data_IF_645860552870
#
_entry.id   IF_645860552870
#
_cell.length_a   1.000
_cell.length_b   1.000
_cell.length_c   1.000
_cell.angle_alpha   90.00
_cell.angle_beta   90.00
_cell.angle_gamma   90.00
#
_symmetry.space_group_name_H-M   'P 1'
#
loop_
_entity.id
_entity.type
_entity.pdbx_description
1 polymer ?
#
# COMPACT_ATOMS: atom_id res chain seq x y z
N UNK A 1 -2.96 22.03 13.94
CA UNK A 1 -2.54 21.72 13.20
C UNK A 1 -2.48 20.52 12.69
N UNK A 2 -3.24 20.58 11.13
CA UNK A 2 -3.87 19.35 10.49
C UNK A 2 -2.18 18.96 9.80
N UNK A 3 -2.32 17.31 10.48
CA UNK A 3 -1.24 16.60 9.89
C UNK A 3 -1.59 16.00 8.90
N UNK A 4 -1.04 16.10 7.57
CA UNK A 4 -1.09 15.46 6.19
C UNK A 4 -0.96 13.76 6.45
N UNK A 5 -1.51 13.38 5.61
CA UNK A 5 -0.60 12.01 5.50
C UNK A 5 -1.40 11.47 4.39
N UNK A 6 -0.79 11.47 3.23
CA UNK A 6 -1.54 10.70 2.05
C UNK A 6 -1.71 9.47 2.04
N UNK A 7 -0.81 8.56 2.38
CA UNK A 7 -0.48 7.06 2.67
C UNK A 7 -1.47 6.68 3.44
N UNK A 8 -2.03 7.41 4.78
CA UNK A 8 -3.15 7.10 5.31
C UNK A 8 -4.44 7.68 4.73
N UNK A 9 -4.53 8.16 3.72
CA UNK A 9 -5.43 8.52 3.30
C UNK A 9 -6.09 7.55 1.96
N UNK A 10 -4.46 7.13 1.23
CA UNK A 10 -4.92 6.59 0.42
C UNK A 10 -5.55 5.08 0.94
N UNK A 11 -4.85 4.19 1.94
CA UNK A 11 -5.36 3.13 2.44
C UNK A 11 -6.76 3.27 3.21
N UNK A 12 -7.24 4.26 3.55
CA UNK A 12 -8.56 4.72 4.10
C UNK A 12 -9.53 4.86 2.67
N UNK A 13 -9.48 5.12 1.80
CA UNK A 13 -10.02 5.09 0.46
C UNK A 13 -10.44 3.63 0.24
N UNK A 14 -9.00 3.23 0.35
CA UNK A 14 -9.54 1.66 -0.67
C UNK A 14 -9.78 0.98 0.38
N UNK A 15 -10.28 0.95 1.78
CA UNK A 15 -10.84 0.10 2.73
C UNK A 15 -12.14 0.52 2.46
N UNK A 16 -12.30 1.84 2.24
CA UNK A 16 -14.01 2.40 2.54
C UNK A 16 -14.74 2.13 1.28
N UNK A 17 -13.61 1.97 0.04
CA UNK A 17 -14.74 1.53 -1.52
C UNK A 17 -14.36 -0.25 -1.26
N UNK A 18 -13.96 -0.72 -0.52
CA UNK A 18 -14.21 -2.27 -0.27
C UNK A 18 -15.24 -2.28 0.17
N UNK A 19 -15.40 -1.68 1.87
CA UNK A 19 -16.37 -1.71 2.82
C UNK A 19 -17.63 -1.41 1.73
N UNK A 20 -18.19 -0.86 0.90
CA UNK A 20 -18.94 -0.24 0.24
C UNK A 20 -19.25 -1.31 -1.44
N UNK A 21 -18.04 -2.06 -1.18
CA UNK A 21 -18.21 -3.00 -2.54
C UNK A 21 -18.23 -2.54 -3.77
N UNK A 22 -17.37 -1.58 -4.21
CA UNK A 22 -17.10 -1.15 -5.24
C UNK A 22 -16.04 -2.04 -6.15
N UNK A 23 -16.39 -2.08 -7.64
CA UNK A 23 -14.95 -2.43 -8.21
C UNK A 23 -14.20 -1.91 -8.03
N UNK A 24 -13.92 -0.18 -8.49
CA UNK A 24 -12.90 0.11 -8.21
C UNK A 24 -12.64 1.67 -7.51
N UNK A 25 -11.50 2.23 -7.26
CA UNK A 25 -11.70 3.15 -6.68
C UNK A 25 -10.43 4.68 -7.07
N UNK A 26 -10.59 5.87 -6.55
CA UNK A 26 -9.68 6.24 -7.65
C UNK A 26 -9.19 7.56 -6.79
N UNK A 27 -8.03 7.83 -6.88
CA UNK A 27 -7.42 8.41 -5.61
C UNK A 27 -6.27 9.52 -6.56
N UNK A 28 -6.23 10.43 -5.69
CA UNK A 28 -5.10 11.27 -6.42
C UNK A 28 -3.74 10.64 -6.66
N UNK A 29 -3.05 11.27 -7.60
CA UNK A 29 -1.76 10.44 -8.02
C UNK A 29 -0.68 11.34 -7.45
N UNK A 30 0.29 10.22 -6.73
CA UNK A 30 1.79 10.76 -6.40
C UNK A 30 2.73 9.59 -6.70
N UNK A 31 3.94 9.65 -7.27
CA UNK A 31 4.59 8.88 -7.17
C UNK A 31 4.89 7.93 -5.84
N UNK A 32 4.98 8.13 -4.72
CA UNK A 32 4.49 7.02 -3.54
C UNK A 32 3.52 6.32 -3.81
N UNK A 33 2.52 6.89 -3.94
CA UNK A 33 1.17 6.23 -4.19
C UNK A 33 1.06 5.35 -5.56
N UNK A 34 1.64 5.68 -6.35
CA UNK A 34 1.79 4.43 -7.30
C UNK A 34 2.71 3.61 -7.35
N UNK A 35 3.95 3.46 -6.63
CA UNK A 35 4.59 2.73 -6.41
C UNK A 35 3.80 1.72 -5.03
N UNK A 36 3.42 2.30 -4.20
CA UNK A 36 2.40 1.43 -3.45
C UNK A 36 1.35 0.48 -4.05
N UNK A 37 0.67 1.06 -4.64
CA UNK A 37 -0.29 0.72 -5.94
C UNK A 37 0.54 -0.37 -6.59
N UNK A 38 1.23 -0.76 -7.34
CA UNK A 38 1.75 -1.04 -8.04
C UNK A 38 2.23 -2.75 -7.30
N UNK A 39 3.20 -2.46 -6.26
CA UNK A 39 3.27 -3.45 -4.80
C UNK A 39 1.89 -4.74 -4.79
N UNK A 40 1.37 -3.87 -4.19
CA UNK A 40 -0.43 -4.04 -4.46
C UNK A 40 -0.70 -5.09 -5.55
N UNK A 41 -0.82 -4.55 -6.69
CA UNK A 41 -0.99 -5.53 -7.74
C UNK A 41 0.06 -6.86 -7.67
N UNK A 42 1.40 -6.48 -7.33
CA UNK A 42 2.36 -7.17 -7.88
C UNK A 42 2.39 -8.26 -6.82
N UNK A 43 1.71 -8.08 -5.40
CA UNK A 43 1.43 -9.18 -4.80
C UNK A 43 -0.23 -9.93 -4.57
N UNK A 44 -0.53 -9.63 -5.27
CA UNK A 44 -2.50 -9.90 -5.75
C UNK A 44 -3.25 -9.53 -5.01
N UNK A 45 -2.85 -8.20 -4.39
CA UNK A 45 -3.91 -7.84 -3.58
C UNK A 45 -5.39 -6.87 -4.53
N UNK A 46 -5.07 -6.24 -5.36
CA UNK A 46 -5.45 -5.41 -6.06
C UNK A 46 -5.71 -6.37 -7.61
N UNK A 47 -6.65 -6.13 -8.42
CA UNK A 47 -6.89 -6.52 -9.87
C UNK A 47 -6.19 -5.70 -10.94
N UNK A 48 -6.49 -4.37 -11.23
CA UNK A 48 -5.55 -3.50 -11.66
C UNK A 48 -5.50 -2.08 -11.11
N UNK A 49 -4.06 -1.58 -12.11
CA UNK A 49 -4.13 -0.23 -11.50
C UNK A 49 -3.86 0.98 -12.81
N UNK A 50 -4.94 1.79 -13.15
CA UNK A 50 -4.49 2.59 -14.24
C UNK A 50 -4.20 4.11 -13.82
N UNK A 51 -3.27 4.92 -14.64
CA UNK A 51 -3.65 5.99 -14.28
C UNK A 51 -4.39 7.01 -15.88
N UNK A 52 -5.15 7.65 -14.80
CA UNK A 52 -6.06 8.50 -15.76
C UNK A 52 -5.24 10.15 -15.09
N UNK A 53 -5.47 10.66 -16.32
CA UNK A 53 -4.71 11.55 -16.51
C UNK A 53 -5.70 13.40 -16.66
N UNK A 54 -5.55 13.70 -15.56
CA UNK A 54 -6.61 14.95 -15.64
C UNK A 54 -6.34 16.44 -15.80
N UNK A 55 -5.02 16.49 -16.49
CA UNK A 55 -4.13 18.00 -16.48
C UNK A 55 -3.55 18.32 -15.40
N UNK A 56 -3.76 17.65 -14.44
CA UNK A 56 -2.85 17.94 -13.25
C UNK A 56 -1.83 17.12 -12.71
N UNK A 57 -1.97 16.33 -11.23
CA UNK A 57 -0.60 15.20 -11.37
C UNK A 57 -1.25 13.81 -11.61
N UNK A 58 -2.28 13.87 -12.08
CA UNK A 58 -3.22 12.38 -12.33
C UNK A 58 -3.99 11.93 -11.05
N UNK A 59 -4.43 11.20 -11.87
CA UNK A 59 -5.33 10.35 -10.59
C UNK A 59 -5.14 8.37 -11.06
N UNK A 60 -4.75 7.75 -9.60
CA UNK A 60 -4.83 6.14 -10.15
C UNK A 60 -6.02 5.67 -9.65
N UNK A 61 -6.63 4.95 -10.79
CA UNK A 61 -7.49 4.31 -10.68
C UNK A 61 -7.32 2.66 -10.64
N UNK A 62 -7.94 2.26 -9.11
CA UNK A 62 -7.49 0.89 -8.28
C UNK A 62 -8.73 0.13 -8.57
N UNK A 63 -8.21 -1.42 -9.28
CA UNK A 63 -9.44 -2.28 -9.43
C UNK A 63 -9.29 -3.18 -8.26
N UNK A 64 -10.41 -2.96 -8.00
CA UNK A 64 -10.63 -3.92 -5.96
C UNK A 64 -10.87 -5.35 -6.62
N UNK A 65 -10.21 -6.42 -5.71
CA UNK A 65 -10.63 -7.67 -5.93
C UNK A 65 -10.75 -8.61 -4.79
N UNK A 66 -12.17 -9.30 -5.57
CA UNK A 66 -12.98 -9.71 -4.53
C UNK A 66 -12.73 -11.29 -4.60
N UNK A 67 -12.88 -12.29 -4.09
CA UNK A 67 -13.31 -13.62 -3.80
C UNK A 67 -14.64 -13.98 -4.37
N UNK A 68 -14.65 -15.54 -4.76
CA UNK A 68 -16.22 -15.96 -5.50
C UNK A 68 -17.24 -15.71 -4.40
N UNK A 69 -16.85 -15.29 -3.09
CA UNK A 69 -17.89 -15.54 -2.07
C UNK A 69 -18.01 -14.08 -2.07
N UNK A 70 -17.92 -12.75 -2.89
CA UNK A 70 -17.68 -11.43 -2.68
C UNK A 70 -16.94 -10.90 -1.29
N UNK A 71 -15.59 -11.54 -0.73
CA UNK A 71 -15.16 -10.73 0.15
C UNK A 71 -14.08 -10.40 -0.40
N UNK A 72 -13.82 -9.06 0.41
CA UNK A 72 -12.44 -8.30 0.31
C UNK A 72 -11.12 -9.30 -0.06
N UNK A 73 -10.70 -9.62 -0.69
CA UNK A 73 -9.41 -10.15 -1.00
C UNK A 73 -7.96 -9.24 0.12
N UNK A 74 -8.51 -8.32 0.47
CA UNK A 74 -7.43 -7.24 1.52
C UNK A 74 -8.29 -7.44 2.59
N UNK A 75 -7.55 -7.91 3.23
CA UNK A 75 -8.35 -8.11 4.46
C UNK A 75 -8.05 -7.19 6.01
N UNK A 76 -6.83 -6.60 5.74
CA UNK A 76 -6.22 -5.68 6.72
C UNK A 76 -5.41 -4.29 5.88
N UNK A 77 -5.59 -3.26 6.19
CA UNK A 77 -4.15 -2.48 5.62
C UNK A 77 -4.51 -1.48 7.15
N UNK A 78 -2.89 -1.20 7.31
CA UNK A 78 -2.28 -0.53 8.76
C UNK A 78 -1.58 0.09 7.95
N UNK A 79 -1.89 1.62 8.95
CA UNK A 79 -0.51 2.21 8.38
C UNK A 79 0.13 2.58 9.97
N UNK A 80 1.89 1.99 9.44
CA UNK A 80 2.49 1.53 10.57
C UNK A 80 3.87 3.47 10.60
N UNK A 81 4.83 3.58 10.05
CA UNK A 81 5.27 4.84 9.84
C UNK A 81 4.32 5.98 9.41
N UNK A 82 4.29 7.02 10.81
CA UNK A 82 3.17 8.04 10.98
C UNK A 82 4.25 9.80 10.56
N UNK A 83 3.49 10.41 9.98
CA UNK A 83 4.24 11.96 9.94
C UNK A 83 4.76 12.25 10.86
N UNK A 84 4.28 11.67 12.27
CA UNK A 84 4.56 12.27 14.23
C UNK A 84 5.33 11.66 14.29
N UNK A 85 5.54 10.11 13.92
CA UNK A 85 5.90 8.44 14.58
C UNK A 85 6.20 7.91 13.50
N UNK A 86 7.65 8.57 12.58
CA UNK A 86 7.94 7.54 11.61
C UNK A 86 8.52 6.10 12.65
N UNK A 87 8.43 5.10 11.76
CA UNK A 87 9.11 3.77 11.85
C UNK A 87 10.33 3.36 11.07
N UNK A 88 11.22 3.05 11.25
CA UNK A 88 12.15 2.26 10.83
C UNK A 88 12.69 0.91 10.92
N UNK A 89 13.53 -0.07 9.87
CA UNK A 89 13.81 -0.93 10.94
C UNK A 89 15.14 -1.54 9.76
N UNK A 90 15.74 -2.27 10.38
CA UNK A 90 17.12 -3.16 9.50
C UNK A 90 16.24 -3.96 8.99
N UNK A 91 16.97 -4.22 7.98
CA UNK A 91 17.22 -5.71 7.22
C UNK A 91 16.07 -6.63 7.81
N UNK A 92 16.84 -6.95 8.79
CA UNK A 92 16.99 -8.37 10.07
C UNK A 92 15.77 -8.12 10.85
N UNK A 93 15.32 -6.65 11.05
CA UNK A 93 14.59 -6.49 11.78
C UNK A 93 13.27 -6.41 11.12
N UNK A 94 12.93 -6.43 9.55
CA UNK A 94 12.01 -6.16 8.83
C UNK A 94 10.82 -7.24 9.45
N UNK A 95 9.58 -6.62 9.99
CA UNK A 95 8.48 -7.02 9.99
C UNK A 95 8.13 -8.49 9.22
N UNK A 96 7.53 -9.25 9.54
CA UNK A 96 6.94 -10.23 8.96
C UNK A 96 5.23 -9.91 9.42
N UNK A 97 4.56 -9.92 8.56
CA UNK A 97 2.86 -9.85 8.86
C UNK A 97 1.95 -11.03 8.67
N UNK A 98 1.15 -11.43 9.84
CA UNK A 98 0.99 -13.05 9.88
C UNK A 98 1.99 -13.70 9.30
N UNK A 99 3.06 -13.71 10.36
CA UNK A 99 3.88 -14.80 9.98
C UNK A 99 4.63 -15.26 7.90
N UNK A 100 4.19 -13.86 7.35
CA UNK A 100 4.23 -14.00 5.78
C UNK A 100 3.44 -14.12 5.32
N UNK A 101 2.47 -14.44 5.44
CA UNK A 101 1.28 -14.19 4.64
C UNK A 101 0.79 -12.92 4.54
N UNK A 102 0.93 -12.14 4.90
CA UNK A 102 0.40 -10.32 4.21
C UNK A 102 2.32 -9.77 3.96
N UNK A 103 1.71 -8.80 3.64
CA UNK A 103 3.54 -7.89 3.53
C UNK A 103 3.45 -6.32 4.36
N UNK A 104 4.49 -6.10 4.29
CA UNK A 104 4.83 -4.74 4.89
C UNK A 104 5.54 -3.96 3.39
N UNK A 105 5.09 -2.86 3.04
CA UNK A 105 5.64 -1.98 2.60
C UNK A 105 6.37 -1.21 3.37
N UNK A 106 8.20 -1.08 2.58
CA UNK A 106 8.69 -0.51 2.64
C UNK A 106 9.77 0.65 1.91
N UNK A 107 9.65 1.65 2.32
CA UNK A 107 10.38 2.48 1.99
C UNK A 107 11.67 2.60 1.95
N UNK A 108 12.61 2.41 1.26
CA UNK A 108 14.36 2.01 1.28
C UNK A 108 14.60 2.98 0.28
N UNK A 109 16.05 3.10 0.42
CA UNK A 109 17.15 3.68 -0.76
C UNK A 109 17.24 3.13 -2.03
N UNK A 110 16.52 2.46 -2.51
CA UNK A 110 16.14 1.68 -3.52
C UNK A 110 14.89 1.91 -3.94
N UNK A 111 14.10 2.33 -3.26
CA UNK A 111 12.50 2.41 -3.89
C UNK A 111 11.50 1.76 -3.10
N UNK A 112 10.28 2.31 -3.37
CA UNK A 112 9.72 1.29 -2.29
C UNK A 112 9.02 -0.07 -2.77
N UNK A 113 9.39 -0.71 -1.54
CA UNK A 113 9.01 -2.27 -2.04
C UNK A 113 8.68 -3.00 -1.14
N UNK A 114 8.08 -4.55 -1.48
CA UNK A 114 7.89 -5.02 0.03
C UNK A 114 8.70 -5.52 1.27
N UNK A 115 8.37 -6.23 2.49
CA UNK A 115 9.67 -6.62 3.05
C UNK A 115 10.49 -7.80 2.45
N UNK A 116 9.44 -8.74 1.92
CA UNK A 116 10.10 -9.76 1.16
C UNK A 116 11.16 -9.26 0.09
N UNK A 117 11.07 -8.09 -0.67
CA UNK A 117 12.26 -7.98 -1.87
C UNK A 117 13.06 -7.54 -0.87
N UNK A 118 12.71 -5.89 0.02
CA UNK A 118 13.77 -5.64 0.67
C UNK A 118 14.95 -6.35 1.31
N UNK A 119 14.69 -7.65 2.59
CA UNK A 119 15.10 -8.62 2.64
C UNK A 119 15.78 -9.42 1.29
N UNK A 120 15.77 -9.81 0.38
CA UNK A 120 16.22 -10.15 -0.67
C UNK A 120 17.60 -9.80 -1.25
N UNK A 121 17.20 -8.10 -0.81
CA UNK A 121 17.99 -6.91 -1.08
C UNK A 121 19.20 -6.45 -0.30
N UNK A 122 18.90 -7.15 1.22
CA UNK A 122 19.84 -6.76 1.97
C UNK A 122 19.52 -5.60 2.67
N UNK A 123 18.13 -4.98 2.83
CA UNK A 123 18.21 -2.88 3.11
C UNK A 123 16.92 -3.45 4.11
N UNK A 124 17.09 -1.86 4.77
CA UNK A 124 16.23 -1.72 5.67
C UNK A 124 15.60 -0.28 4.95
N UNK A 125 14.41 0.01 5.74
CA UNK A 125 14.09 1.20 5.58
C UNK A 125 13.02 1.62 6.26
N UNK A 126 11.78 2.46 5.70
CA UNK A 126 10.97 3.29 6.76
C UNK A 126 9.61 2.06 6.84
N UNK A 127 9.32 1.66 7.61
CA UNK A 127 8.10 0.39 7.47
C UNK A 127 6.35 1.49 7.29
N UNK A 128 6.49 1.57 5.99
CA UNK A 128 4.98 2.50 5.63
C UNK A 128 3.61 1.97 6.13
N UNK A 129 3.38 0.50 5.72
CA UNK A 129 2.27 -0.12 6.18
C UNK A 129 1.87 -1.63 6.66
N UNK A 130 1.09 -1.94 6.78
CA UNK A 130 1.35 -3.78 6.91
C UNK A 130 -0.02 -3.73 6.05
N UNK A 131 -0.58 -4.72 5.08
CA UNK A 131 -1.35 -5.20 4.15
C UNK A 131 -1.47 -6.94 4.35
N UNK A 132 -2.60 -7.67 4.71
CA UNK A 132 -2.58 -8.84 4.49
C UNK A 132 -4.65 -9.22 4.04
#
# INVERSE_FOLDING_TARGET
MLVNDPIADMLTRIRNAQIAKHDTVVIPASNMKKSIAKILLDEGYIKSVDMIDDGLAGQIKIGLKYTDKKQSVIVGLKRISKPGLRVYAQCEELPKVLGGLGIAIVSTSKGVMSDRSARAAGIGGEVLAYVW
#
